data_IF_217611351345
#
_entry.id   IF_217611351345
#
_cell.length_a   1.000
_cell.length_b   1.000
_cell.length_c   1.000
_cell.angle_alpha   90.00
_cell.angle_beta   90.00
_cell.angle_gamma   90.00
#
_symmetry.space_group_name_H-M   'P 1'
#
loop_
_entity.id
_entity.type
_entity.pdbx_description
1 polymer ?
#
# COMPACT_ATOMS: atom_id res chain seq x y z
N UNK A 1 85.51 0.73 8.73
CA UNK A 1 86.45 0.76 8.10
C UNK A 1 87.41 -0.02 8.43
N UNK A 2 87.79 -1.12 7.77
CA UNK A 2 88.76 -2.77 8.40
C UNK A 2 88.02 -3.38 8.87
N UNK A 3 87.82 -4.93 8.94
CA UNK A 3 89.47 -5.78 8.84
C UNK A 3 89.77 -5.97 10.57
N UNK A 4 90.11 -7.26 10.83
CA UNK A 4 90.29 -8.25 10.36
C UNK A 4 90.12 -9.39 11.48
N UNK A 5 89.85 -10.67 11.00
CA UNK A 5 89.85 -12.09 11.18
C UNK A 5 90.95 -12.05 12.63
N UNK A 6 90.44 -12.73 13.41
CA UNK A 6 91.32 -14.55 13.49
C UNK A 6 90.85 -15.27 15.11
N UNK A 7 90.49 -16.36 14.24
CA UNK A 7 90.55 -17.85 14.92
C UNK A 7 91.91 -18.57 14.71
N UNK A 8 92.67 -19.57 14.82
CA UNK A 8 91.81 -20.58 15.58
C UNK A 8 92.02 -21.30 17.00
N UNK A 9 91.95 -22.72 17.05
CA UNK A 9 92.11 -23.94 16.62
C UNK A 9 91.99 -25.17 17.55
N UNK A 10 91.15 -26.18 17.24
CA UNK A 10 91.27 -27.35 18.50
C UNK A 10 90.19 -27.97 18.76
N UNK A 11 89.69 -29.01 17.59
CA UNK A 11 89.76 -29.94 17.67
C UNK A 11 89.22 -31.30 18.41
N UNK A 12 87.73 -31.88 18.23
CA UNK A 12 87.51 -33.59 18.35
C UNK A 12 88.75 -34.40 18.76
N UNK A 13 87.96 -35.63 19.24
CA UNK A 13 86.68 -36.10 18.90
C UNK A 13 85.92 -36.90 19.75
N UNK A 14 84.51 -37.60 19.05
CA UNK A 14 83.62 -38.41 18.91
C UNK A 14 84.34 -39.66 19.97
N UNK A 15 83.50 -40.98 20.32
CA UNK A 15 82.73 -41.44 19.45
C UNK A 15 81.08 -42.06 19.62
N UNK A 16 80.05 -42.36 19.00
CA UNK A 16 78.66 -43.37 18.87
C UNK A 16 78.54 -43.81 19.87
N UNK A 17 76.84 -43.39 19.83
CA UNK A 17 75.96 -44.37 20.29
C UNK A 17 74.69 -44.34 19.58
N UNK A 18 74.39 -45.37 18.44
CA UNK A 18 73.21 -45.42 17.44
C UNK A 18 72.26 -46.32 18.69
N UNK A 19 70.81 -45.47 18.56
CA UNK A 19 69.72 -46.62 18.27
C UNK A 19 68.40 -45.54 18.52
N UNK A 20 67.20 -46.08 17.53
CA UNK A 20 65.96 -46.46 18.03
C UNK A 20 64.98 -44.67 18.20
N UNK A 21 64.59 -44.51 17.00
CA UNK A 21 63.37 -43.73 16.73
C UNK A 21 62.22 -44.52 17.84
N UNK A 22 61.51 -43.90 18.54
CA UNK A 22 60.23 -43.86 18.99
C UNK A 22 59.57 -42.59 19.06
N UNK A 23 58.76 -42.70 17.82
CA UNK A 23 57.93 -41.62 17.61
C UNK A 23 56.40 -41.28 18.54
N UNK A 24 56.63 -39.85 19.38
CA UNK A 24 55.56 -40.37 20.35
C UNK A 24 54.69 -39.39 19.84
N UNK A 25 53.34 -40.05 19.62
CA UNK A 25 52.21 -39.34 18.58
C UNK A 25 50.99 -38.83 19.89
N UNK A 26 51.07 -37.94 19.76
CA UNK A 26 50.30 -37.06 20.32
C UNK A 26 48.69 -37.51 19.77
N UNK A 27 48.30 -37.86 20.97
CA UNK A 27 46.74 -38.22 20.43
C UNK A 27 46.13 -37.09 19.88
N UNK A 28 45.70 -35.97 18.77
CA UNK A 28 44.95 -35.10 18.22
C UNK A 28 43.71 -35.91 18.16
N UNK A 29 42.91 -35.47 19.91
CA UNK A 29 41.59 -35.81 19.49
C UNK A 29 40.79 -34.19 18.97
N UNK A 30 40.76 -34.94 17.85
CA UNK A 30 39.46 -34.39 16.87
C UNK A 30 38.25 -34.57 17.46
N UNK A 31 37.51 -33.76 18.13
CA UNK A 31 36.54 -33.41 18.50
C UNK A 31 35.72 -33.01 17.42
N UNK A 32 34.93 -33.85 16.68
CA UNK A 32 34.51 -33.51 15.80
C UNK A 32 33.15 -32.71 16.23
N UNK A 33 32.67 -31.83 16.65
CA UNK A 33 31.64 -30.92 16.78
C UNK A 33 30.65 -31.08 15.97
N UNK A 34 29.71 -32.22 15.59
CA UNK A 34 28.91 -32.64 15.39
C UNK A 34 27.40 -31.96 16.05
N UNK A 35 27.96 -30.16 15.89
CA UNK A 35 26.59 -29.48 15.60
C UNK A 35 26.28 -29.40 14.58
N UNK A 36 25.10 -30.87 14.73
CA UNK A 36 23.81 -31.25 13.88
C UNK A 36 22.84 -30.58 14.34
N UNK A 37 22.72 -28.84 14.78
CA UNK A 37 22.11 -28.01 15.98
C UNK A 37 21.36 -27.43 14.76
N UNK A 38 20.82 -27.27 14.29
CA UNK A 38 20.07 -26.52 13.31
C UNK A 38 18.81 -26.54 13.74
N UNK A 39 18.72 -25.58 15.12
CA UNK A 39 18.04 -24.95 15.55
C UNK A 39 17.79 -23.71 15.30
N UNK A 40 16.73 -23.91 13.94
CA UNK A 40 16.83 -22.55 13.26
C UNK A 40 15.55 -22.33 13.78
N UNK A 41 15.24 -21.95 15.29
CA UNK A 41 13.88 -21.57 15.70
C UNK A 41 13.80 -19.85 14.93
N UNK A 42 13.16 -20.03 13.84
CA UNK A 42 12.86 -18.53 13.38
C UNK A 42 11.97 -17.64 14.67
N UNK A 43 12.63 -17.32 15.44
CA UNK A 43 12.13 -16.50 16.28
C UNK A 43 11.44 -15.04 15.31
N UNK A 44 9.79 -15.18 15.24
CA UNK A 44 10.04 -13.86 15.48
C UNK A 44 8.98 -13.14 16.39
N UNK A 45 9.86 -11.83 16.71
CA UNK A 45 9.48 -11.00 17.87
C UNK A 45 7.89 -10.72 17.93
N UNK A 46 7.15 -10.32 17.06
CA UNK A 46 5.76 -10.04 16.90
C UNK A 46 5.21 -11.48 16.61
N UNK A 47 5.33 -12.70 16.60
CA UNK A 47 4.24 -13.76 16.24
C UNK A 47 4.23 -14.00 14.92
N UNK A 48 4.35 -13.53 13.70
CA UNK A 48 4.13 -13.63 12.33
C UNK A 48 5.28 -13.19 11.60
N UNK A 49 6.00 -13.66 11.11
CA UNK A 49 6.58 -13.36 9.94
C UNK A 49 6.59 -13.18 8.40
N UNK A 50 7.52 -12.58 7.55
CA UNK A 50 7.48 -13.23 5.92
C UNK A 50 8.60 -13.48 5.37
N UNK A 51 8.68 -14.73 5.27
CA UNK A 51 10.12 -15.73 4.57
C UNK A 51 10.14 -15.46 3.23
N UNK A 52 10.95 -15.24 2.28
CA UNK A 52 11.25 -15.39 0.89
C UNK A 52 12.35 -15.17 0.71
N UNK A 53 13.13 -15.86 -0.66
CA UNK A 53 14.20 -16.36 -1.48
C UNK A 53 14.08 -15.63 -2.66
N UNK A 54 15.27 -14.39 -3.08
CA UNK A 54 15.44 -14.20 -3.71
C UNK A 54 15.83 -14.82 -4.88
N UNK A 55 15.39 -14.75 -6.46
CA UNK A 55 15.68 -15.52 -7.80
C UNK A 55 15.74 -14.55 -8.89
N UNK A 56 16.81 -14.20 -9.22
CA UNK A 56 17.01 -13.45 -10.63
C UNK A 56 16.84 -13.54 -11.73
N UNK A 57 16.46 -14.57 -11.89
CA UNK A 57 15.54 -15.21 -13.04
C UNK A 57 13.66 -15.16 -13.26
N UNK A 58 13.31 -14.49 -11.95
CA UNK A 58 11.82 -14.36 -12.06
C UNK A 58 11.55 -12.78 -12.48
N UNK A 59 12.66 -11.87 -13.04
CA UNK A 59 12.19 -10.72 -13.40
C UNK A 59 11.72 -10.90 -14.49
N UNK A 60 11.25 -9.76 -14.93
CA UNK A 60 10.19 -9.36 -16.49
C UNK A 60 11.07 -7.97 -16.34
N UNK A 61 12.47 -8.25 -17.69
CA UNK A 61 12.95 -7.30 -18.33
C UNK A 61 12.29 -6.38 -19.47
N UNK A 62 12.73 -5.23 -19.36
CA UNK A 62 12.22 -4.35 -20.03
C UNK A 62 10.42 -3.37 -19.59
N UNK A 63 10.38 -3.84 -18.48
CA UNK A 63 8.82 -3.45 -17.92
C UNK A 63 8.67 -2.63 -16.72
N UNK A 64 8.33 -1.81 -16.04
CA UNK A 64 8.31 -1.36 -14.89
C UNK A 64 6.75 -0.68 -14.37
N UNK A 65 6.27 -0.77 -13.28
CA UNK A 65 5.11 0.23 -12.88
C UNK A 65 5.25 1.68 -12.70
N UNK A 66 4.97 2.18 -13.00
CA UNK A 66 5.04 3.92 -13.57
C UNK A 66 4.01 4.67 -12.44
N UNK A 67 4.64 5.25 -11.22
CA UNK A 67 3.80 6.39 -10.78
C UNK A 67 3.29 5.38 -9.21
N UNK A 68 3.78 4.09 -9.05
CA UNK A 68 3.57 3.20 -7.82
C UNK A 68 4.35 3.16 -6.80
N UNK A 69 6.13 3.85 -7.05
CA UNK A 69 7.27 3.90 -6.14
C UNK A 69 6.77 5.05 -4.92
N UNK A 70 7.24 4.68 -4.03
CA UNK A 70 6.67 5.20 -2.17
C UNK A 70 8.53 5.58 -1.91
N UNK A 71 9.14 4.47 -2.21
CA UNK A 71 10.79 4.73 -1.48
C UNK A 71 11.85 4.33 -2.72
N UNK A 72 12.86 5.26 -2.86
CA UNK A 72 13.55 5.14 -3.92
C UNK A 72 14.89 4.83 -3.18
N UNK A 73 15.97 3.89 -3.81
CA UNK A 73 17.05 3.10 -3.18
C UNK A 73 18.22 3.74 -4.15
N UNK A 74 18.85 4.76 -4.74
CA UNK A 74 19.63 5.23 -5.56
C UNK A 74 20.81 4.53 -5.15
N UNK A 75 21.30 3.63 -4.21
CA UNK A 75 22.22 3.34 -3.43
C UNK A 75 22.30 2.06 -3.89
N UNK A 76 20.96 1.47 -3.92
CA UNK A 76 21.02 -0.18 -4.43
C UNK A 76 20.44 -0.90 -5.44
N UNK A 77 21.20 -0.66 -6.05
CA UNK A 77 21.75 -0.98 -7.42
C UNK A 77 21.19 -2.29 -8.46
N UNK A 78 20.74 -2.98 -7.25
CA UNK A 78 21.24 -4.80 -7.84
C UNK A 78 19.64 -5.37 -7.04
N UNK A 79 19.47 -6.11 -7.90
CA UNK A 79 17.58 -6.99 -7.40
C UNK A 79 17.63 -7.45 -6.36
N UNK A 80 18.97 -8.27 -5.50
CA UNK A 80 19.03 -9.15 -4.15
C UNK A 80 19.00 -8.15 -3.56
N UNK A 81 19.38 -7.05 -2.93
CA UNK A 81 19.47 -5.80 -2.05
C UNK A 81 18.10 -5.10 -2.36
N UNK A 82 17.49 -4.88 -3.76
CA UNK A 82 15.92 -4.48 -3.60
C UNK A 82 15.57 -5.37 -3.57
N UNK A 83 15.33 -6.90 -3.09
CA UNK A 83 14.49 -7.09 -2.77
C UNK A 83 14.23 -7.66 -1.27
N UNK A 84 15.76 -7.68 -0.85
CA UNK A 84 15.74 -7.60 0.57
C UNK A 84 15.43 -5.96 1.57
N UNK A 85 15.38 -5.21 0.97
CA UNK A 85 14.96 -3.69 1.12
C UNK A 85 13.38 -3.85 1.40
N UNK A 86 12.48 -4.88 -0.17
CA UNK A 86 11.41 -4.54 -0.33
C UNK A 86 10.53 -5.98 1.13
N UNK A 87 11.48 -6.86 1.01
CA UNK A 87 10.89 -7.85 1.91
C UNK A 87 10.91 -7.30 3.66
N UNK A 88 11.54 -6.67 3.76
CA UNK A 88 11.87 -6.09 5.51
C UNK A 88 10.70 -4.42 5.50
N UNK A 89 9.82 -3.98 4.60
CA UNK A 89 8.79 -3.31 4.26
C UNK A 89 7.55 -3.86 4.24
N UNK A 90 6.83 -3.10 5.21
CA UNK A 90 5.49 -3.78 5.42
C UNK A 90 4.13 -3.02 4.29
N UNK A 91 4.68 -1.99 3.45
CA UNK A 91 4.09 -1.45 2.56
C UNK A 91 4.52 -2.52 1.44
N UNK A 92 5.40 -2.85 1.20
CA UNK A 92 6.21 -3.17 0.36
C UNK A 92 5.40 -4.40 -0.96
N UNK A 93 4.79 -4.37 -2.08
CA UNK A 93 4.40 -5.34 -2.83
C UNK A 93 5.08 -6.09 -4.26
N UNK A 94 5.63 -5.56 -4.68
CA UNK A 94 7.03 -5.27 -5.51
C UNK A 94 7.90 -4.26 -5.72
N UNK A 95 8.71 -4.64 -6.48
CA UNK A 95 10.13 -4.00 -6.53
C UNK A 95 10.54 -4.09 -8.07
N UNK A 96 10.98 -2.57 -8.31
CA UNK A 96 12.08 -2.49 -9.47
C UNK A 96 13.57 -2.08 -9.54
N UNK A 97 14.19 -2.36 -10.47
CA UNK A 97 15.73 -1.58 -10.58
C UNK A 97 16.08 -1.25 -12.00
N UNK A 98 16.89 -0.20 -11.75
CA UNK A 98 17.18 0.12 -13.29
C UNK A 98 18.40 0.82 -12.94
N UNK A 99 18.93 1.60 -14.45
CA UNK A 99 20.32 2.35 -14.19
C UNK A 99 20.43 3.23 -12.67
N UNK A 100 19.51 4.12 -12.25
CA UNK A 100 18.98 4.98 -11.10
C UNK A 100 19.27 4.31 -10.28
N UNK A 101 18.82 3.60 -9.46
CA UNK A 101 18.60 2.75 -8.06
C UNK A 101 17.47 1.34 -7.97
N UNK A 102 17.03 0.98 -7.02
CA UNK A 102 16.12 0.39 -6.77
C UNK A 102 15.13 0.99 -6.41
N UNK A 103 13.64 0.74 -6.92
CA UNK A 103 12.20 1.24 -6.61
C UNK A 103 11.52 0.46 -5.37
N UNK A 104 10.62 0.58 -4.64
CA UNK A 104 10.21 -0.26 -3.89
C UNK A 104 8.12 0.75 -3.82
N UNK A 105 7.54 -0.42 -3.92
CA UNK A 105 6.02 -0.40 -4.83
C UNK A 105 4.90 -1.01 -4.05
N UNK A 106 4.68 -0.16 -3.93
CA UNK A 106 2.74 -0.56 -2.87
C UNK A 106 1.61 -1.30 -3.89
N UNK A 107 2.29 -1.48 -5.04
CA UNK A 107 1.45 -2.38 -5.90
C UNK A 107 1.90 -3.21 -6.46
N UNK A 108 1.49 -4.30 -7.31
CA UNK A 108 2.49 -5.28 -8.22
C UNK A 108 1.20 -5.73 -9.67
N UNK A 109 2.06 -6.36 -10.35
CA UNK A 109 1.45 -6.70 -11.52
C UNK A 109 -0.30 -7.71 -11.60
N UNK A 110 -0.91 -7.71 -10.48
CA UNK A 110 -2.08 -8.04 -10.53
C UNK A 110 -2.68 -7.28 -10.10
N UNK A 111 -2.25 -6.15 -9.52
CA UNK A 111 -2.92 -5.29 -9.05
C UNK A 111 -3.24 -3.82 -10.27
N UNK A 112 -1.90 -3.10 -11.00
CA UNK A 112 -1.54 -2.05 -12.03
C UNK A 112 -1.01 -3.16 -13.35
N UNK A 113 -1.23 -2.43 -14.45
CA UNK A 113 -0.31 -2.86 -16.10
C UNK A 113 0.64 -2.68 -16.02
N UNK A 114 1.61 -3.38 -16.20
CA UNK A 114 3.34 -3.02 -16.51
C UNK A 114 3.38 -2.07 -17.81
N UNK A 115 3.99 -1.33 -17.55
CA UNK A 115 4.35 -0.15 -19.11
C UNK A 115 5.86 -0.54 -19.60
N UNK A 116 6.16 -0.82 -20.56
CA UNK A 116 7.37 -0.85 -21.30
C UNK A 116 8.38 0.18 -20.62
N UNK A 117 9.70 -0.73 -20.25
CA UNK A 117 10.87 0.84 -20.46
C UNK A 117 12.11 -0.57 -20.40
N UNK A 118 12.85 0.07 -20.92
CA UNK A 118 14.21 -0.47 -21.61
C UNK A 118 15.07 -0.85 -20.36
N UNK A 119 15.34 0.34 -19.24
CA UNK A 119 16.06 0.65 -18.27
C UNK A 119 15.55 -0.39 -17.12
N UNK A 120 14.76 -0.76 -17.03
CA UNK A 120 13.97 -1.62 -16.03
C UNK A 120 14.06 -2.71 -15.88
N UNK A 121 14.04 -3.37 -14.78
CA UNK A 121 13.51 -4.72 -14.45
C UNK A 121 12.32 -5.41 -13.31
N UNK A 122 11.52 -5.01 -13.66
CA UNK A 122 10.32 -5.63 -12.64
C UNK A 122 10.42 -7.02 -11.86
N UNK A 123 10.39 -6.92 -10.49
CA UNK A 123 9.89 -8.47 -9.65
C UNK A 123 8.90 -8.02 -8.59
N UNK A 124 8.28 -9.78 -8.94
CA UNK A 124 6.89 -9.52 -7.69
C UNK A 124 7.76 -10.25 -6.36
N UNK A 125 7.26 -9.31 -5.01
CA UNK A 125 7.81 -9.48 -3.97
C UNK A 125 7.30 -11.17 -3.16
N UNK A 126 7.89 -12.71 -3.68
CA UNK A 126 7.60 -13.78 -3.13
C UNK A 126 8.19 -14.26 -1.99
N UNK A 127 7.13 -14.04 -0.93
CA UNK A 127 6.80 -14.18 0.64
C UNK A 127 6.20 -15.05 0.91
N UNK A 128 6.57 -16.01 2.01
CA UNK A 128 5.08 -17.06 2.48
C UNK A 128 5.17 -16.54 4.12
N UNK A 129 4.59 -16.90 4.33
CA UNK A 129 3.66 -16.74 5.73
C UNK A 129 4.82 -17.52 6.87
N UNK A 130 5.04 -16.94 7.96
CA UNK A 130 6.18 -17.91 8.77
C UNK A 130 5.51 -17.81 10.28
N UNK A 131 4.88 -18.50 10.60
CA UNK A 131 4.37 -18.18 11.83
C UNK A 131 5.47 -18.92 12.88
N UNK A 132 5.39 -18.10 14.16
CA UNK A 132 6.20 -18.47 15.64
C UNK A 132 6.32 -20.24 15.77
N UNK A 133 7.53 -20.69 15.79
CA UNK A 133 7.77 -21.54 16.72
C UNK A 133 7.32 -21.79 18.01
N UNK A 134 6.82 -20.93 18.52
CA UNK A 134 6.36 -21.15 20.16
C UNK A 134 5.08 -21.58 20.42
N UNK A 135 5.04 -22.62 21.03
CA UNK A 135 3.61 -23.29 21.25
C UNK A 135 2.65 -22.16 22.12
N UNK A 136 3.41 -21.39 22.90
CA UNK A 136 2.82 -20.14 23.84
C UNK A 136 1.99 -19.40 22.46
N UNK A 137 2.72 -18.93 21.31
CA UNK A 137 2.10 -18.43 20.03
C UNK A 137 1.03 -19.19 19.06
N UNK A 138 -0.07 -19.25 20.02
CA UNK A 138 -1.19 -19.47 18.62
C UNK A 138 -2.31 -18.16 19.35
N UNK A 139 -1.66 -17.11 18.73
CA UNK A 139 -2.34 -15.51 19.53
C UNK A 139 -3.93 -15.78 18.55
N UNK A 140 -5.11 -15.59 18.87
CA UNK A 140 -6.42 -15.21 18.53
C UNK A 140 -6.10 -13.91 17.61
N UNK A 141 -5.10 -13.33 18.34
CA UNK A 141 -5.26 -11.86 17.25
C UNK A 141 -3.52 -11.99 16.50
N UNK A 142 -3.88 -11.95 15.01
CA UNK A 142 -2.50 -11.80 14.39
C UNK A 142 -1.68 -10.34 14.81
N UNK A 143 -0.32 -11.24 15.28
CA UNK A 143 0.50 -9.94 14.99
C UNK A 143 1.93 -10.69 14.15
N UNK A 144 2.17 -9.39 13.50
CA UNK A 144 3.30 -9.08 13.04
C UNK A 144 4.36 -7.63 12.88
N UNK A 145 4.00 -6.89 13.70
CA UNK A 145 4.72 -5.47 14.18
C UNK A 145 4.45 -4.71 12.72
N UNK A 146 3.92 -4.72 11.71
CA UNK A 146 3.49 -3.58 10.42
C UNK A 146 2.47 -2.35 11.08
N UNK A 147 1.74 -2.56 12.23
CA UNK A 147 0.99 -1.34 12.88
C UNK A 147 1.88 -0.52 13.98
N UNK A 148 3.16 -1.14 14.62
CA UNK A 148 3.92 -0.79 15.46
C UNK A 148 4.43 0.80 15.49
N UNK A 149 4.84 1.50 14.26
CA UNK A 149 5.10 2.55 13.33
C UNK A 149 3.99 3.12 13.09
N UNK A 150 2.93 2.43 13.24
CA UNK A 150 1.47 3.54 12.89
C UNK A 150 1.51 4.10 11.22
N UNK A 151 1.40 3.23 10.35
CA UNK A 151 1.35 3.64 9.19
C UNK A 151 0.49 4.14 8.24
N UNK A 152 -0.75 4.35 8.83
CA UNK A 152 -2.01 5.11 8.67
C UNK A 152 -2.27 6.64 9.18
N UNK A 153 -2.24 7.13 8.23
CA UNK A 153 -2.23 8.42 8.20
C UNK A 153 -3.63 9.62 8.27
N UNK A 154 -3.59 11.14 9.29
CA UNK A 154 -4.47 11.09 9.22
C UNK A 154 -6.35 10.93 10.39
N UNK A 155 -5.06 10.10 11.06
CA UNK A 155 -6.50 9.62 11.91
C UNK A 155 -6.95 8.36 11.61
N UNK A 156 -6.30 7.42 10.57
CA UNK A 156 -6.82 5.60 9.95
C UNK A 156 -6.01 5.11 11.15
N UNK A 157 -7.30 4.16 11.70
CA UNK A 157 -6.69 3.05 12.73
C UNK A 157 -5.71 1.88 11.50
N UNK A 158 -5.01 1.05 12.46
CA UNK A 158 -3.86 0.10 11.67
C UNK A 158 -4.27 -0.71 12.33
N UNK A 159 -4.72 -2.20 11.35
CA UNK A 159 -5.19 -3.66 11.51
C UNK A 159 -3.92 -4.30 11.08
N UNK A 160 -3.49 -5.18 11.68
CA UNK A 160 -2.46 -6.25 11.11
C UNK A 160 -3.46 -7.09 10.53
N UNK A 161 -2.44 -7.95 9.74
CA UNK A 161 -3.08 -8.94 8.76
C UNK A 161 -1.98 -9.63 8.57
N UNK A 162 -2.38 -11.12 8.59
CA UNK A 162 -1.22 -12.73 9.03
C UNK A 162 -1.97 -13.68 7.55
N UNK A 163 -2.85 -13.16 6.90
CA UNK A 163 -3.40 -14.51 6.08
C UNK A 163 -2.72 -14.82 4.88
N UNK A 164 -1.85 -13.61 4.23
CA UNK A 164 -1.60 -13.18 2.87
C UNK A 164 -0.10 -12.49 3.26
N UNK A 165 1.20 -12.78 2.71
CA UNK A 165 2.32 -12.05 2.47
C UNK A 165 2.27 -10.76 1.92
N UNK A 166 1.42 -10.19 0.77
CA UNK A 166 1.17 -8.99 0.13
C UNK A 166 0.51 -8.09 0.93
N UNK A 167 -0.77 -8.52 2.05
CA UNK A 167 -0.89 -7.77 2.68
C UNK A 167 -1.30 -7.72 4.50
N UNK A 168 0.01 -7.03 4.81
CA UNK A 168 0.61 -7.19 6.43
C UNK A 168 -0.35 -6.36 6.90
N UNK A 169 -1.01 -5.35 6.47
CA UNK A 169 -1.66 -4.36 7.49
C UNK A 169 -3.05 -3.72 6.30
N UNK A 170 -4.14 -3.60 7.28
CA UNK A 170 -5.09 -2.52 6.32
C UNK A 170 -5.28 -1.17 7.22
N UNK A 171 -5.38 -0.23 6.59
CA UNK A 171 -5.75 1.07 7.24
C UNK A 171 -7.20 1.17 7.33
N UNK A 172 -8.09 1.22 8.32
CA UNK A 172 -9.29 2.18 8.25
C UNK A 172 -9.23 3.15 8.49
N UNK A 173 -9.89 3.87 7.19
CA UNK A 173 -9.70 5.37 7.65
C UNK A 173 -11.11 6.47 7.97
N UNK A 174 -10.93 7.28 8.66
CA UNK A 174 -12.18 8.20 9.15
C UNK A 174 -12.89 8.55 8.12
N UNK A 175 -14.01 9.28 7.94
CA UNK A 175 -14.87 9.76 7.04
C UNK A 175 -14.38 10.80 6.13
N UNK A 176 -13.37 11.73 6.89
CA UNK A 176 -12.84 12.92 5.90
C UNK A 176 -11.44 12.31 5.58
N UNK A 177 -10.84 11.05 5.08
CA UNK A 177 -9.73 10.64 4.52
C UNK A 177 -10.23 9.19 3.70
N UNK A 178 -8.96 9.02 2.57
CA UNK A 178 -9.14 7.99 1.77
C UNK A 178 -7.58 7.71 1.29
N UNK A 179 -7.44 6.31 0.67
CA UNK A 179 -6.76 5.92 0.15
C UNK A 179 -6.17 4.93 1.13
N UNK A 180 -4.78 3.64 0.69
CA UNK A 180 -4.54 2.98 0.98
C UNK A 180 -3.97 2.98 2.90
N UNK A 181 -3.69 4.06 2.78
CA UNK A 181 -2.82 4.69 4.01
C UNK A 181 -3.75 5.53 5.13
N UNK A 182 -4.63 5.94 4.50
CA UNK A 182 -5.85 7.08 4.44
C UNK A 182 -4.67 8.45 4.01
N UNK A 183 -3.86 8.29 3.65
CA UNK A 183 -2.99 9.42 3.03
C UNK A 183 -3.26 10.75 2.22
N UNK A 184 -4.69 10.49 1.63
CA UNK A 184 -5.51 11.77 1.17
C UNK A 184 -6.62 12.13 1.85
N UNK A 185 -6.98 13.20 2.03
CA UNK A 185 -8.09 13.91 2.45
C UNK A 185 -9.44 13.43 1.84
N UNK A 186 -10.54 13.29 2.23
CA UNK A 186 -11.79 13.09 1.41
C UNK A 186 -12.75 14.38 1.36
N UNK A 187 -12.31 15.20 0.35
CA UNK A 187 -13.22 16.39 -0.57
C UNK A 187 -13.83 15.99 -1.74
N UNK A 188 -15.27 15.08 -1.34
CA UNK A 188 -16.15 14.51 -2.34
C UNK A 188 -16.65 16.55 -3.32
N UNK A 189 -16.42 16.22 -4.67
CA UNK A 189 -17.01 17.38 -5.49
C UNK A 189 -18.52 16.95 -6.32
N UNK A 190 -18.64 15.79 -5.95
CA UNK A 190 -20.18 15.52 -6.91
C UNK A 190 -20.90 14.20 -6.24
N UNK A 191 -21.93 13.95 -6.38
CA UNK A 191 -22.39 13.02 -5.50
C UNK A 191 -21.54 11.30 -5.97
N UNK A 192 -20.99 11.54 -7.36
CA UNK A 192 -20.09 10.25 -7.68
C UNK A 192 -18.75 10.12 -7.13
N UNK A 193 -18.45 11.17 -6.40
CA UNK A 193 -17.08 10.73 -5.76
C UNK A 193 -17.34 10.17 -3.99
N UNK A 194 -18.54 10.09 -4.10
CA UNK A 194 -19.03 8.74 -2.95
C UNK A 194 -18.69 7.50 -3.16
N UNK A 195 -18.47 7.12 -4.37
CA UNK A 195 -18.30 5.78 -4.72
C UNK A 195 -16.60 5.80 -4.34
N UNK A 196 -15.95 6.59 -3.81
CA UNK A 196 -14.53 7.12 -3.78
C UNK A 196 -13.91 7.00 -2.75
N UNK A 197 -14.62 6.83 -1.34
CA UNK A 197 -15.17 7.27 -0.41
C UNK A 197 -13.93 5.64 0.60
N UNK A 198 -13.61 5.81 1.56
CA UNK A 198 -12.83 4.60 2.09
C UNK A 198 -14.52 3.65 2.75
N UNK A 199 -13.95 1.96 2.38
CA UNK A 199 -15.17 1.36 2.50
C UNK A 199 -16.24 1.70 2.00
N UNK A 200 -16.59 2.84 0.87
CA UNK A 200 -17.77 3.10 0.39
C UNK A 200 -18.83 1.45 -0.32
N UNK A 201 -19.94 1.38 0.18
CA UNK A 201 -20.53 0.25 -0.31
C UNK A 201 -20.91 0.12 -1.84
N UNK A 202 -21.16 -0.72 -2.40
CA UNK A 202 -21.61 -0.63 -3.73
C UNK A 202 -22.70 -0.20 -4.07
N UNK A 203 -23.90 0.26 -3.26
CA UNK A 203 -24.77 1.71 -3.30
C UNK A 203 -24.89 1.95 -2.20
N UNK A 204 -23.99 3.01 -2.13
CA UNK A 204 -24.65 4.43 -1.12
C UNK A 204 -25.86 4.22 -0.78
N UNK A 205 -26.09 4.33 0.22
CA UNK A 205 -27.96 5.28 0.87
C UNK A 205 -28.25 6.70 0.12
N UNK A 206 -29.56 6.52 -0.54
CA UNK A 206 -30.00 7.60 -0.91
C UNK A 206 -29.82 8.60 0.17
N UNK A 207 -30.17 10.33 -0.06
CA UNK A 207 -29.97 11.40 0.68
C UNK A 207 -29.45 12.59 0.79
N UNK A 208 -29.11 13.27 1.87
CA UNK A 208 -28.58 14.33 1.62
C UNK A 208 -27.22 14.21 2.10
N UNK A 209 -26.22 14.55 1.07
CA UNK A 209 -24.67 14.73 0.71
C UNK A 209 -23.74 16.21 1.15
N UNK A 210 -22.94 16.23 1.89
CA UNK A 210 -22.43 17.27 1.62
C UNK A 210 -21.48 17.31 0.46
N UNK A 211 -20.97 18.44 -0.54
CA UNK A 211 -20.02 18.19 -1.30
C UNK A 211 -19.02 19.35 -0.76
N UNK A 212 -18.08 19.88 -1.47
CA UNK A 212 -17.43 20.92 -1.44
C UNK A 212 -17.16 21.49 -2.73
N UNK A 213 -17.04 22.32 -2.99
CA UNK A 213 -16.26 23.24 -3.71
C UNK A 213 -15.22 23.12 -4.21
N UNK A 214 -14.21 23.75 -5.28
CA UNK A 214 -13.04 24.00 -5.46
C UNK A 214 -11.83 23.95 -4.71
N UNK A 215 -12.55 25.07 -4.31
CA UNK A 215 -11.71 25.52 -3.01
C UNK A 215 -11.53 24.93 -1.69
N UNK A 216 -12.15 23.27 -1.87
CA UNK A 216 -12.24 22.46 -0.76
C UNK A 216 -12.61 23.11 0.38
N UNK A 217 -13.25 24.22 0.69
CA UNK A 217 -13.79 24.66 2.25
C UNK A 217 -14.81 24.76 1.72
N UNK A 218 -15.47 25.53 0.87
CA UNK A 218 -16.89 25.78 1.21
C UNK A 218 -17.92 24.63 0.71
N UNK A 219 -18.51 24.01 1.85
CA UNK A 219 -19.27 23.13 1.75
C UNK A 219 -20.90 23.70 1.15
N UNK A 220 -21.10 22.55 0.21
CA UNK A 220 -22.66 22.81 -0.21
C UNK A 220 -23.63 21.45 0.18
N UNK A 221 -24.95 21.37 0.28
CA UNK A 221 -25.56 20.07 0.48
C UNK A 221 -26.29 19.91 -0.97
N UNK A 222 -26.51 18.60 -0.96
CA UNK A 222 -26.66 18.05 -2.36
C UNK A 222 -27.55 16.61 -1.84
N UNK A 223 -29.01 16.66 -2.93
CA UNK A 223 -29.45 15.38 -2.55
C UNK A 223 -28.72 14.50 -3.69
N UNK A 224 -28.26 13.49 -3.32
CA UNK A 224 -27.70 12.27 -3.91
C UNK A 224 -28.39 10.50 -3.86
N UNK A 225 -28.91 9.98 -5.13
CA UNK A 225 -29.43 8.92 -5.35
C UNK A 225 -28.19 7.91 -6.68
N UNK A 226 -28.00 6.77 -5.93
CA UNK A 226 -26.76 5.66 -6.56
C UNK A 226 -27.29 4.79 -7.06
N UNK A 227 -26.86 4.60 -8.16
CA UNK A 227 -27.36 3.40 -9.50
C UNK A 227 -25.93 2.91 -9.52
N UNK A 228 -25.67 1.28 -9.30
CA UNK A 228 -24.66 0.78 -9.42
C UNK A 228 -24.29 0.17 -10.82
N UNK A 229 -23.52 0.08 -11.68
CA UNK A 229 -22.17 0.12 -11.40
C UNK A 229 -21.72 1.70 -11.04
N UNK A 230 -21.33 2.31 -10.13
CA UNK A 230 -20.34 3.95 -10.25
C UNK A 230 -21.44 5.01 -11.14
N UNK A 231 -22.72 4.86 -10.94
CA UNK A 231 -23.50 6.04 -11.77
C UNK A 231 -24.12 6.32 -10.74
N UNK A 232 -24.29 8.20 -9.85
CA UNK A 232 -24.41 8.77 -9.02
C UNK A 232 -25.31 9.90 -10.14
N UNK A 233 -26.92 10.01 -9.37
CA UNK A 233 -27.53 11.49 -9.45
C UNK A 233 -27.05 12.32 -8.26
N UNK A 234 -27.49 13.45 -8.92
CA UNK A 234 -27.22 15.02 -8.04
C UNK A 234 -28.69 15.64 -8.68
N UNK A 235 -29.67 15.88 -7.20
CA UNK A 235 -31.01 16.16 -7.88
C UNK A 235 -30.60 17.45 -7.88
N UNK A 236 -31.18 18.30 -9.10
CA UNK A 236 -31.36 19.72 -9.44
C UNK A 236 -32.39 20.12 -9.69
N UNK A 237 -33.75 19.59 -9.01
CA UNK A 237 -34.73 19.77 -9.17
C UNK A 237 -35.72 18.60 -8.97
N UNK A 238 -36.76 19.27 -7.96
CA UNK A 238 -37.90 17.99 -8.26
C UNK A 238 -39.25 19.14 -7.24
N UNK A 239 -40.16 18.21 -7.75
CA UNK A 239 -41.55 19.45 -7.28
C UNK A 239 -42.74 18.38 -7.52
N UNK A 240 -43.93 18.34 -6.45
CA UNK A 240 -45.14 18.04 -5.80
C UNK A 240 -46.22 18.42 -7.08
N UNK A 241 -47.03 17.58 -7.80
CA UNK A 241 -47.75 17.62 -8.86
C UNK A 241 -48.76 19.58 -9.04
N UNK A 242 -48.97 19.63 -7.74
CA UNK A 242 -49.86 21.07 -7.58
C UNK A 242 -48.75 22.35 -8.38
N UNK A 243 -47.29 21.99 -8.12
CA UNK A 243 -46.32 23.22 -8.32
C UNK A 243 -46.26 22.88 -10.11
N UNK A 244 -46.59 21.73 -10.94
CA UNK A 244 -46.27 21.95 -12.07
C UNK A 244 -45.78 22.40 -13.09
N UNK A 245 -47.42 23.43 -13.28
CA UNK A 245 -47.43 24.50 -14.27
C UNK A 245 -45.89 25.34 -13.90
N UNK A 246 -45.93 25.67 -13.06
CA UNK A 246 -44.99 26.92 -12.07
C UNK A 246 -43.47 26.68 -12.49
N UNK A 247 -43.21 24.66 -12.28
CA UNK A 247 -42.24 24.29 -12.93
C UNK A 247 -41.70 24.55 -14.88
N UNK A 248 -43.04 23.58 -15.43
CA UNK A 248 -42.90 23.57 -16.59
C UNK A 248 -42.53 24.57 -17.59
N UNK A 249 -43.03 25.97 -16.97
CA UNK A 249 -42.85 26.93 -17.70
C UNK A 249 -41.23 27.50 -16.98
N UNK A 250 -40.17 27.00 -17.11
CA UNK A 250 -39.09 27.28 -16.00
C UNK A 250 -37.89 26.88 -17.19
N UNK A 251 -37.47 26.88 -17.93
CA UNK A 251 -36.35 26.19 -18.72
C UNK A 251 -34.92 26.12 -17.79
N UNK A 252 -34.35 25.32 -17.64
CA UNK A 252 -32.95 25.06 -17.01
C UNK A 252 -32.06 26.44 -17.72
N UNK A 253 -31.86 27.32 -18.57
CA UNK A 253 -31.30 28.25 -18.34
C UNK A 253 -31.87 29.51 -17.69
N UNK A 254 -33.17 29.72 -16.85
CA UNK A 254 -33.47 30.94 -16.08
C UNK A 254 -32.80 30.62 -14.61
N UNK A 255 -32.06 31.24 -14.31
CA UNK A 255 -32.12 31.40 -12.71
C UNK A 255 -33.69 31.40 -11.78
N UNK A 256 -34.17 30.82 -11.28
CA UNK A 256 -34.92 30.56 -10.79
C UNK A 256 -34.65 29.44 -9.94
N UNK A 257 -34.15 29.60 -8.58
CA UNK A 257 -33.80 28.53 -6.92
C UNK A 257 -34.81 28.88 -6.31
N UNK A 258 -35.32 27.75 -5.49
CA UNK A 258 -36.31 27.08 -4.88
C UNK A 258 -35.73 25.97 -3.56
N UNK A 259 -35.54 26.44 -2.64
CA UNK A 259 -35.54 25.95 -1.15
C UNK A 259 -34.26 24.90 -1.80
N UNK A 260 -32.92 26.21 -2.46
CA UNK A 260 -31.86 24.83 -2.65
C UNK A 260 -31.12 24.95 -1.09
N UNK A 261 -31.56 25.31 -0.46
CA UNK A 261 -30.40 24.86 0.83
C UNK A 261 -30.95 23.83 1.89
N UNK A 262 -32.46 23.21 1.30
CA UNK A 262 -32.50 22.49 2.01
C UNK A 262 -32.97 20.73 1.04
N UNK A 263 -31.96 20.41 0.66
CA UNK A 263 -32.08 19.32 -0.45
C UNK A 263 -32.72 18.18 -0.47
N UNK A 264 -33.46 17.55 0.75
CA UNK A 264 -34.09 16.95 1.37
C UNK A 264 -35.85 16.98 0.82
N UNK A 265 -36.09 18.53 0.92
CA UNK A 265 -37.61 18.93 0.98
C UNK A 265 -37.79 18.33 -0.87
N UNK A 266 -38.30 17.47 -1.22
CA UNK A 266 -38.83 17.38 -2.67
C UNK A 266 -39.88 17.79 -2.78
N UNK A 267 -40.80 18.49 -2.36
CA UNK A 267 -42.25 19.38 -2.79
C UNK A 267 -41.91 20.32 -3.74
N UNK A 268 -40.88 21.26 -3.31
CA UNK A 268 -40.29 22.57 -4.48
C UNK A 268 -39.34 22.61 -4.06
N UNK A 269 -38.71 22.38 -4.93
CA UNK A 269 -36.87 22.50 -4.63
C UNK A 269 -36.51 22.87 -6.20
N UNK A 270 -35.18 23.39 -6.84
CA UNK A 270 -34.72 23.97 -7.50
C UNK A 270 -33.60 24.55 -7.31
N UNK A 271 -32.05 24.21 -7.88
CA UNK A 271 -30.83 24.68 -7.74
C UNK A 271 -30.99 26.11 -8.63
N UNK A 272 -30.06 27.03 -7.99
CA UNK A 272 -29.50 27.88 -8.50
C UNK A 272 -28.92 27.86 -10.14
N UNK A 273 -29.44 28.59 -11.30
CA UNK A 273 -28.80 27.96 -12.57
C UNK A 273 -26.83 28.23 -12.48
N UNK A 274 -26.57 28.69 -11.90
CA UNK A 274 -24.77 28.31 -11.73
C UNK A 274 -24.25 27.30 -10.78
N UNK A 275 -25.41 26.90 -10.08
CA UNK A 275 -25.01 25.53 -9.74
C UNK A 275 -25.54 24.46 -10.51
N UNK A 276 -26.35 24.82 -11.43
CA UNK A 276 -26.86 23.41 -12.40
C UNK A 276 -25.24 23.62 -13.35
N UNK A 277 -24.99 24.57 -13.48
CA UNK A 277 -23.86 25.03 -14.79
C UNK A 277 -22.22 24.13 -13.95
N UNK A 278 -22.00 24.59 -13.11
CA UNK A 278 -21.31 23.74 -11.96
C UNK A 278 -20.89 22.36 -12.12
N UNK A 279 -22.75 21.63 -11.91
CA UNK A 279 -23.10 20.18 -11.90
C UNK A 279 -22.90 19.63 -13.80
N UNK A 280 -23.08 20.26 -14.31
CA UNK A 280 -23.12 19.97 -16.02
C UNK A 280 -21.84 20.26 -16.54
N UNK A 281 -20.64 20.98 -15.55
CA UNK A 281 -19.09 20.88 -16.14
C UNK A 281 -18.52 20.26 -15.45
N UNK A 282 -18.71 19.27 -14.49
CA UNK A 282 -18.42 18.62 -13.62
C UNK A 282 -18.70 16.98 -13.95
N UNK A 283 -19.96 16.73 -15.06
CA UNK A 283 -20.22 15.50 -15.23
C UNK A 283 -19.95 15.12 -16.95
N UNK A 284 -19.42 13.83 -16.47
CA UNK A 284 -18.60 12.91 -17.60
C UNK A 284 -19.32 12.40 -18.54
N UNK A 285 -20.96 12.21 -18.47
CA UNK A 285 -21.77 12.28 -19.23
C UNK A 285 -23.15 13.53 -18.46
N UNK A 286 -23.95 13.97 -19.07
CA UNK A 286 -24.95 14.57 -18.70
C UNK A 286 -25.96 14.01 -17.99
N UNK A 287 -25.85 13.53 -17.14
CA UNK A 287 -27.61 12.27 -16.44
C UNK A 287 -27.43 12.97 -15.58
N UNK A 288 -29.23 13.44 -15.56
CA UNK A 288 -29.88 14.55 -14.72
C UNK A 288 -31.12 13.68 -14.28
N UNK A 289 -31.45 13.81 -13.00
CA UNK A 289 -32.42 12.75 -12.65
C UNK A 289 -33.72 13.95 -12.27
N UNK A 290 -34.72 14.09 -13.44
CA UNK A 290 -35.40 15.15 -13.21
C UNK A 290 -36.62 13.82 -12.28
N UNK A 291 -37.32 14.18 -11.11
CA UNK A 291 -38.01 13.13 -10.44
C UNK A 291 -39.59 14.12 -10.40
N UNK A 292 -40.71 13.66 -11.00
CA UNK A 292 -41.53 14.05 -10.53
C UNK A 292 -42.38 13.45 -9.23
N UNK A 293 -42.27 14.42 -8.05
CA UNK A 293 -42.67 13.79 -6.87
C UNK A 293 -43.73 12.65 -6.93
N UNK A 294 -43.78 11.31 -6.88
CA UNK A 294 -45.02 11.10 -6.39
C UNK A 294 -44.92 10.47 -4.98
N UNK A 295 -45.47 11.35 -4.50
CA UNK A 295 -46.22 11.28 -3.05
C UNK A 295 -46.25 9.99 -2.08
N UNK A 296 -45.91 9.86 -1.09
CA UNK A 296 -46.10 8.41 -0.63
C UNK A 296 -47.65 8.31 -0.55
N UNK A 297 -48.28 7.20 -0.68
CA UNK A 297 -49.96 6.66 -1.06
C UNK A 297 -50.11 6.32 0.49
N UNK A 298 -50.53 6.52 0.96
CA UNK A 298 -51.00 5.97 2.47
C UNK A 298 -51.26 4.54 2.16
#
# INVERSE_FOLDING_TARGET
MARHKNTPLGISPSPLGLSGKIMSILPFMLVFASIRGHVIAQTCPQGVCYGGVFKAKEGIKGQHLLGFSYKNLSTVRHAQGCFSACANECLCRSYQVSSTGCELLEEDKDSRTLKPNSDYIYFDLKQKVVPSASSLSYPSVCRNGCCLANPCLNGGTCTEKCEHPKTKFVCNCPTNATGKRCEQFFWPKSCLDFYKAHNAPAKPPRGVYTIFKNDNITEVKRYCDFTPPNKAWTLIESYAAKHRVEFEAKSFLDDYPVNQETPGQHEKYRLARAAMQMIKASGVVPSYMQVPYQGERN
#
